data_IF_547804968181
#
_entry.id   IF_547804968181
#
_cell.length_a   1.000
_cell.length_b   1.000
_cell.length_c   1.000
_cell.angle_alpha   90.00
_cell.angle_beta   90.00
_cell.angle_gamma   90.00
#
_symmetry.space_group_name_H-M   'P 1'
#
loop_
_entity.id
_entity.type
_entity.pdbx_description
1 polymer ?
#
# COMPACT_ATOMS: atom_id res chain seq x y z
N UNK A 1 -9.58 7.79 10.61
CA UNK A 1 -8.21 7.95 10.50
C UNK A 1 -7.85 7.20 9.04
N UNK A 2 -6.70 8.12 8.03
CA UNK A 2 -6.27 7.34 6.70
C UNK A 2 -5.01 6.88 6.77
N UNK A 3 -5.36 5.49 6.38
CA UNK A 3 -4.00 4.48 6.50
C UNK A 3 -3.43 4.25 5.50
N UNK A 4 -4.02 4.84 4.14
CA UNK A 4 -3.82 4.79 2.72
C UNK A 4 -2.24 4.55 3.19
N UNK A 5 -1.37 5.73 3.12
CA UNK A 5 -0.20 5.96 3.33
C UNK A 5 0.57 5.09 4.02
N UNK A 6 0.34 4.76 5.02
CA UNK A 6 0.70 3.58 6.48
C UNK A 6 0.67 2.03 5.28
N UNK A 7 -0.17 1.90 4.61
CA UNK A 7 -0.65 0.58 3.90
C UNK A 7 0.13 0.55 2.69
N UNK A 8 0.12 1.93 1.80
CA UNK A 8 1.03 1.26 0.92
C UNK A 8 2.44 1.34 1.17
N UNK A 9 3.45 1.81 2.22
CA UNK A 9 4.67 1.48 2.99
C UNK A 9 4.49 -0.02 3.64
N UNK A 10 3.59 -0.27 4.21
CA UNK A 10 3.27 -2.31 4.20
C UNK A 10 3.40 -3.51 2.74
N UNK A 11 2.98 -2.51 1.74
CA UNK A 11 2.17 -3.31 0.44
C UNK A 11 3.64 -3.48 0.14
N UNK A 12 4.60 -2.39 0.04
CA UNK A 12 5.50 -2.36 -0.81
C UNK A 12 6.69 -3.05 -0.44
N UNK A 13 6.75 -3.34 1.69
CA UNK A 13 7.50 -3.97 2.10
C UNK A 13 6.89 -5.66 2.23
N UNK A 14 6.14 -6.24 1.81
CA UNK A 14 5.58 -7.09 1.60
C UNK A 14 5.71 -7.57 0.34
N UNK A 15 6.07 -6.58 -0.61
CA UNK A 15 6.13 -7.03 -1.94
C UNK A 15 7.64 -7.30 -2.44
N UNK A 16 8.65 -6.82 -1.46
CA UNK A 16 9.98 -6.60 -1.90
C UNK A 16 10.41 -5.22 -1.53
N UNK A 17 10.82 -4.80 -2.46
CA UNK A 17 11.31 -3.69 -3.00
C UNK A 17 10.42 -2.55 -3.84
N UNK A 18 10.79 -0.95 -3.54
CA UNK A 18 9.77 -0.36 -4.41
C UNK A 18 10.12 -0.46 -5.64
N UNK A 19 10.97 -0.67 -6.43
CA UNK A 19 11.09 -0.96 -7.82
C UNK A 19 10.07 -2.41 -7.80
N UNK A 20 10.19 -3.31 -7.51
CA UNK A 20 9.52 -4.47 -7.74
C UNK A 20 7.95 -3.92 -7.77
N UNK A 21 7.51 -3.69 -6.81
CA UNK A 21 6.32 -2.97 -6.24
C UNK A 21 5.84 -1.69 -7.53
N UNK A 22 6.46 -1.07 -7.97
CA UNK A 22 6.55 -0.22 -8.85
C UNK A 22 5.97 -0.91 -10.39
N UNK A 23 6.75 -2.03 -10.38
CA UNK A 23 6.85 -2.78 -12.01
C UNK A 23 5.40 -3.76 -11.85
N UNK A 24 5.12 -3.92 -10.98
CA UNK A 24 3.84 -4.88 -10.45
C UNK A 24 2.53 -3.89 -10.48
N UNK A 25 2.56 -2.63 -10.19
CA UNK A 25 1.38 -1.89 -9.88
C UNK A 25 1.47 -0.71 -10.91
N UNK A 26 2.47 -0.65 -11.83
CA UNK A 26 2.22 0.33 -13.03
C UNK A 26 2.82 1.67 -12.35
N UNK A 27 2.84 1.94 -10.60
CA UNK A 27 3.24 2.80 -10.14
C UNK A 27 4.96 3.34 -10.13
N UNK A 28 5.24 4.99 -10.56
CA UNK A 28 5.96 5.43 -11.00
C UNK A 28 7.24 5.30 -9.71
N UNK A 29 8.70 4.77 -9.43
CA UNK A 29 9.00 4.47 -8.14
C UNK A 29 9.50 6.13 -7.50
N UNK A 30 9.16 6.86 -8.33
CA UNK A 30 9.44 7.96 -7.43
C UNK A 30 8.28 8.63 -6.76
N UNK A 31 7.16 8.30 -7.21
CA UNK A 31 5.78 8.62 -6.55
C UNK A 31 5.93 7.09 -5.11
N UNK A 32 6.56 6.42 -5.20
CA UNK A 32 6.34 5.20 -4.18
C UNK A 32 7.41 6.24 -3.14
N UNK A 33 8.18 7.05 -3.55
CA UNK A 33 9.90 7.12 -2.46
C UNK A 33 8.88 8.18 -1.98
N UNK A 34 8.22 8.23 -2.79
CA UNK A 34 7.37 9.97 -2.01
C UNK A 34 6.82 9.77 -0.93
N UNK A 35 5.39 8.75 -1.41
CA UNK A 35 4.71 8.22 -0.30
C UNK A 35 5.20 7.80 1.06
N UNK A 36 6.55 7.04 0.63
CA UNK A 36 6.85 5.83 2.08
C UNK A 36 7.99 6.54 2.69
N UNK A 37 8.54 8.03 1.99
CA UNK A 37 9.13 8.75 2.75
C UNK A 37 8.48 10.26 3.12
N UNK A 38 7.00 9.71 3.54
CA UNK A 38 6.32 10.72 3.95
C UNK A 38 6.24 12.17 3.55
N UNK A 39 6.56 12.51 2.54
CA UNK A 39 6.79 13.95 1.93
C UNK A 39 4.97 13.89 1.08
N UNK A 40 4.36 12.81 0.84
CA UNK A 40 3.03 13.19 0.10
C UNK A 40 1.97 11.69 0.31
N UNK A 41 1.05 12.60 0.45
CA UNK A 41 -0.44 11.48 0.57
C UNK A 41 -0.95 10.80 -0.90
N UNK A 42 -0.65 9.65 -1.05
CA UNK A 42 -1.14 9.28 -2.03
C UNK A 42 -2.38 9.37 -3.06
N UNK A 43 -2.43 9.91 -4.37
CA UNK A 43 -3.29 10.38 -5.24
C UNK A 43 -4.69 8.97 -5.20
N UNK A 44 -5.86 9.39 -5.18
CA UNK A 44 -7.07 8.55 -5.96
C UNK A 44 -6.38 7.47 -6.90
N UNK A 45 -6.26 8.02 -7.81
CA UNK A 45 -5.43 7.18 -9.00
C UNK A 45 -4.14 6.15 -8.72
N UNK A 46 -3.51 6.53 -7.46
CA UNK A 46 -2.75 5.30 -6.93
C UNK A 46 -3.50 4.29 -5.93
N UNK A 47 -4.16 4.56 -5.76
CA UNK A 47 -5.10 3.56 -4.99
C UNK A 47 -5.81 3.01 -5.51
N UNK A 48 -6.40 3.48 -6.83
CA UNK A 48 -7.16 2.47 -8.23
C UNK A 48 -6.11 1.27 -8.53
N UNK A 49 -4.93 2.35 -8.75
CA UNK A 49 -3.83 1.01 -9.40
C UNK A 49 -3.66 0.04 -8.32
N UNK A 50 -3.50 -0.11 -7.29
CA UNK A 50 -3.40 -1.02 -5.87
C UNK A 50 -4.30 -2.16 -6.28
N UNK A 51 -5.55 -0.92 -6.26
CA UNK A 51 -7.01 -2.39 -6.25
C UNK A 51 -7.04 -2.98 -7.02
N UNK A 52 -7.26 -2.74 -8.38
CA UNK A 52 -6.79 -3.32 -10.03
C UNK A 52 -5.67 -4.33 -9.50
N UNK A 53 -4.23 -3.76 -9.16
CA UNK A 53 -3.48 -4.76 -8.90
C UNK A 53 -2.89 -6.22 -8.07
N UNK A 54 -3.72 -6.01 -7.08
CA UNK A 54 -3.79 -6.36 -5.87
C UNK A 54 -4.94 -7.23 -5.19
N UNK A 55 -5.93 -6.69 -6.01
CA UNK A 55 -7.36 -7.34 -5.35
C UNK A 55 -8.01 -6.30 -3.93
N UNK A 56 -7.17 -5.82 -3.52
CA UNK A 56 -7.85 -4.89 -2.29
C UNK A 56 -8.68 -3.96 -2.31
N UNK A 57 -9.81 -3.55 -1.57
CA UNK A 57 -10.67 -3.09 -1.47
C UNK A 57 -9.92 -1.07 -1.36
N UNK A 58 -10.87 -0.05 -2.19
CA UNK A 58 -10.23 0.73 -1.49
C UNK A 58 -10.59 1.39 -0.37
N UNK A 59 -11.63 0.73 0.09
CA UNK A 59 -12.21 0.78 1.85
C UNK A 59 -10.99 0.50 2.80
N UNK A 60 -10.35 -0.72 2.41
CA UNK A 60 -9.25 -1.41 3.43
C UNK A 60 -8.33 -0.64 3.34
N UNK A 61 -8.12 -0.20 1.98
CA UNK A 61 -6.38 0.74 1.34
C UNK A 61 -6.82 1.87 2.60
N UNK A 62 -7.84 2.40 2.70
CA UNK A 62 -8.30 3.67 3.12
C UNK A 62 -8.24 3.85 4.53
N UNK A 63 -9.29 3.39 4.90
CA UNK A 63 -9.63 3.08 6.67
C UNK A 63 -9.31 1.68 7.46
N UNK A 64 -8.62 1.03 6.83
CA UNK A 64 -8.21 -0.40 7.85
C UNK A 64 -6.68 -0.58 7.91
N UNK A 65 -6.00 -0.64 8.62
CA UNK A 65 -4.40 -1.06 9.04
C UNK A 65 -4.39 -2.56 8.34
N UNK A 66 -3.57 -2.53 7.79
CA UNK A 66 -3.43 -4.17 6.52
C UNK A 66 -2.44 -4.56 7.37
N UNK A 67 -1.23 -3.60 8.11
CA UNK A 67 -0.25 -4.25 8.86
C UNK A 67 -1.06 -5.00 10.23
N UNK A 68 -1.85 -4.27 10.87
CA UNK A 68 -2.59 -4.41 12.19
C UNK A 68 -3.14 -6.04 12.15
N UNK A 69 -3.88 -6.06 10.57
CA UNK A 69 -5.10 -7.02 10.60
C UNK A 69 -4.16 -8.03 10.46
N UNK A 70 -3.04 -8.06 9.45
CA UNK A 70 -2.14 -9.15 8.90
C UNK A 70 -1.51 -9.89 10.16
N UNK A 71 -1.14 -9.34 10.73
CA UNK A 71 -0.09 -9.94 12.13
C UNK A 71 -1.47 -10.46 13.36
N UNK A 72 -2.99 -9.96 13.27
CA UNK A 72 -4.06 -10.44 14.07
C UNK A 72 -4.03 -11.70 13.76
N UNK A 73 -4.52 -12.40 11.98
CA UNK A 73 -4.04 -13.33 11.70
C UNK A 73 -3.51 -14.36 11.57
N UNK A 74 -2.15 -13.66 11.89
CA UNK A 74 -1.17 -14.82 12.64
C UNK A 74 -0.84 -15.17 13.98
N UNK A 75 -1.55 -14.39 14.69
CA UNK A 75 -1.73 -15.00 16.25
C UNK A 75 -2.65 -15.68 16.54
N UNK A 76 -3.44 -16.10 15.81
CA UNK A 76 -4.87 -16.59 15.08
C UNK A 76 -4.33 -18.13 14.71
N UNK A 77 -3.43 -18.29 13.86
CA UNK A 77 -2.96 -19.86 13.80
C UNK A 77 -1.86 -20.12 13.91
#
# INVERSE_FOLDING_TARGET
MNYSKKNIKYLVKKNGTQKHFGEITGIKIDTLKSITSRTSIPSIDTLIQIHDTLGISLDDLVFKDLEEINNTNKENN
#
